data_IF_654640627119
#
_entry.id   IF_654640627119
#
_cell.length_a   1.000
_cell.length_b   1.000
_cell.length_c   1.000
_cell.angle_alpha   90.00
_cell.angle_beta   90.00
_cell.angle_gamma   90.00
#
_symmetry.space_group_name_H-M   'P 1'
#
loop_
_entity.id
_entity.type
_entity.pdbx_description
1 polymer ?
#
# COMPACT_ATOMS: atom_id res chain seq x y z
N UNK A 1 -6.34 -10.26 -0.12
CA UNK A 1 -5.84 -11.39 1.01
C UNK A 1 -4.67 -11.77 0.16
N UNK A 2 -4.06 -12.18 0.98
CA UNK A 2 -2.65 -12.63 0.35
C UNK A 2 -2.78 -13.90 -0.08
N UNK A 3 -3.93 -15.16 0.54
CA UNK A 3 -4.24 -16.20 -0.12
C UNK A 3 -5.10 -16.33 -1.50
N UNK A 4 -4.87 -15.45 -2.11
CA UNK A 4 -5.73 -15.82 -3.32
C UNK A 4 -4.74 -14.83 -4.53
N UNK A 5 -3.13 -14.69 -4.05
CA UNK A 5 -1.94 -14.60 -5.34
C UNK A 5 -2.14 -15.42 -6.42
N UNK A 6 -1.55 -14.91 -7.24
CA UNK A 6 -0.93 -16.76 -8.45
C UNK A 6 -0.71 -17.07 -8.58
N UNK A 7 -0.85 -18.27 -7.99
CA UNK A 7 0.05 -19.50 -7.76
C UNK A 7 0.70 -20.48 -8.95
N UNK A 8 0.17 -20.11 -10.01
CA UNK A 8 0.54 -21.21 -11.40
C UNK A 8 0.73 -20.15 -12.41
N UNK A 9 2.20 -19.51 -12.77
CA UNK A 9 2.19 -18.59 -13.51
C UNK A 9 1.29 -18.80 -15.08
N UNK A 10 0.44 -19.87 -14.93
CA UNK A 10 0.08 -19.74 -16.52
C UNK A 10 -1.56 -19.43 -16.38
N UNK A 11 -2.15 -18.75 -15.38
CA UNK A 11 -3.26 -18.19 -14.82
C UNK A 11 -4.08 -16.99 -15.48
N UNK A 12 -4.81 -16.75 -16.35
CA UNK A 12 -4.80 -15.40 -17.02
C UNK A 12 -5.53 -14.68 -16.19
N UNK A 13 -5.89 -12.97 -16.02
CA UNK A 13 -6.52 -12.22 -15.57
C UNK A 13 -7.71 -12.53 -15.21
N UNK A 14 -8.39 -12.05 -17.14
CA UNK A 14 -9.42 -12.96 -16.87
C UNK A 14 -9.89 -14.50 -16.16
N UNK A 15 -9.38 -15.42 -16.50
CA UNK A 15 -10.02 -16.64 -15.46
C UNK A 15 -9.92 -16.31 -13.76
N UNK A 16 -9.08 -15.24 -13.56
CA UNK A 16 -8.83 -15.21 -11.74
C UNK A 16 -10.39 -14.18 -11.28
N UNK A 17 -10.47 -13.35 -12.74
CA UNK A 17 -11.53 -12.71 -12.07
C UNK A 17 -12.94 -13.22 -12.11
N UNK A 18 -13.18 -13.91 -13.45
CA UNK A 18 -14.04 -15.04 -13.38
C UNK A 18 -14.97 -15.64 -12.47
N UNK A 19 -13.88 -16.82 -11.67
CA UNK A 19 -13.68 -17.51 -10.71
C UNK A 19 -13.98 -16.65 -9.39
N UNK A 20 -13.43 -15.26 -9.29
CA UNK A 20 -13.86 -14.52 -8.20
C UNK A 20 -15.46 -14.29 -8.45
N UNK A 21 -15.73 -13.76 -9.17
CA UNK A 21 -17.30 -13.27 -9.99
C UNK A 21 -18.18 -13.97 -9.69
N UNK A 22 -17.66 -15.70 -10.01
CA UNK A 22 -18.74 -16.84 -9.79
C UNK A 22 -18.94 -17.00 -8.13
N UNK A 23 -17.80 -16.83 -7.09
CA UNK A 23 -18.12 -17.41 -5.80
C UNK A 23 -19.07 -16.45 -5.62
N UNK A 24 -18.63 -14.93 -6.01
CA UNK A 24 -19.68 -13.69 -4.90
C UNK A 24 -21.17 -14.04 -5.67
N UNK A 25 -21.09 -14.63 -6.57
CA UNK A 25 -22.60 -14.93 -7.26
C UNK A 25 -23.53 -16.08 -6.45
N UNK A 26 -22.15 -17.02 -5.62
CA UNK A 26 -22.55 -18.08 -5.17
C UNK A 26 -22.25 -19.23 -5.90
N UNK A 27 -21.60 -19.11 -6.85
CA UNK A 27 -21.73 -20.58 -7.53
C UNK A 27 -19.95 -21.26 -7.05
N UNK A 28 -19.71 -22.75 -7.73
CA UNK A 28 -18.39 -23.17 -7.53
C UNK A 28 -17.45 -22.36 -8.30
N UNK A 29 -16.63 -22.55 -7.33
CA UNK A 29 -14.98 -21.88 -7.91
C UNK A 29 -14.24 -22.67 -9.14
N UNK A 30 -14.67 -23.20 -9.04
CA UNK A 30 -14.24 -24.88 -10.11
C UNK A 30 -15.04 -24.48 -11.67
N UNK A 31 -14.16 -24.10 -12.64
CA UNK A 31 -14.88 -23.44 -13.39
C UNK A 31 -15.86 -24.68 -14.14
N UNK A 32 -15.43 -25.98 -14.33
CA UNK A 32 -16.47 -26.85 -14.80
C UNK A 32 -17.69 -27.31 -14.12
N UNK A 33 -17.37 -26.98 -12.75
CA UNK A 33 -18.61 -27.18 -11.99
C UNK A 33 -19.70 -25.86 -11.75
N UNK A 34 -18.62 -24.96 -11.98
CA UNK A 34 -19.79 -23.44 -12.56
C UNK A 34 -20.56 -23.60 -13.59
N UNK A 35 -19.62 -24.30 -14.55
CA UNK A 35 -20.76 -24.29 -15.33
C UNK A 35 -22.01 -24.83 -15.63
N UNK A 36 -21.75 -26.12 -14.89
CA UNK A 36 -22.79 -27.26 -14.40
C UNK A 36 -23.80 -26.56 -14.27
N UNK A 37 -23.39 -25.76 -13.04
CA UNK A 37 -24.44 -24.99 -12.18
C UNK A 37 -25.10 -24.31 -12.17
N UNK A 38 -24.55 -22.74 -13.44
CA UNK A 38 -25.13 -22.31 -14.63
C UNK A 38 -26.12 -22.46 -15.47
N UNK A 39 -25.76 -24.07 -15.95
CA UNK A 39 -26.48 -24.41 -17.26
C UNK A 39 -27.66 -25.03 -16.33
N UNK A 40 -27.87 -25.67 -14.79
CA UNK A 40 -28.87 -26.22 -14.58
C UNK A 40 -29.83 -25.10 -13.98
N UNK A 41 -29.33 -23.85 -13.63
CA UNK A 41 -29.81 -22.93 -13.02
C UNK A 41 -30.88 -22.09 -13.97
N UNK A 42 -29.98 -22.21 -15.54
CA UNK A 42 -30.67 -21.56 -16.15
C UNK A 42 -32.21 -22.38 -16.97
N UNK A 43 -31.84 -23.88 -16.81
CA UNK A 43 -32.66 -24.23 -16.98
C UNK A 43 -33.97 -25.39 -15.42
N UNK A 44 -33.68 -24.47 -14.74
CA UNK A 44 -34.81 -24.69 -13.62
C UNK A 44 -34.46 -25.89 -12.97
N UNK A 45 -32.87 -26.61 -13.06
CA UNK A 45 -33.10 -27.92 -12.50
C UNK A 45 -31.82 -27.70 -11.66
N UNK A 46 -31.50 -27.25 -11.26
CA UNK A 46 -30.43 -26.61 -10.06
C UNK A 46 -31.00 -27.53 -8.85
N UNK A 47 -32.67 -26.71 -8.27
CA UNK A 47 -33.10 -27.62 -7.03
C UNK A 47 -33.17 -29.11 -7.19
N UNK A 48 -33.47 -29.70 -8.31
CA UNK A 48 -33.77 -30.82 -8.76
C UNK A 48 -32.23 -31.43 -8.73
N UNK A 49 -31.18 -30.99 -9.15
CA UNK A 49 -29.88 -31.59 -9.09
C UNK A 49 -29.40 -31.50 -7.41
N UNK A 50 -29.79 -30.47 -6.44
CA UNK A 50 -29.47 -30.02 -5.10
C UNK A 50 -30.31 -31.12 -4.42
N UNK A 51 -31.32 -31.33 -4.52
CA UNK A 51 -32.40 -32.64 -3.80
C UNK A 51 -31.53 -34.20 -4.08
N UNK A 52 -31.17 -34.63 -5.08
CA UNK A 52 -30.93 -35.63 -5.53
C UNK A 52 -29.47 -36.12 -4.97
N UNK A 53 -28.63 -35.02 -5.33
CA UNK A 53 -27.21 -34.86 -4.62
C UNK A 53 -27.61 -35.23 -2.90
N UNK A 54 -28.47 -34.50 -2.06
CA UNK A 54 -29.05 -34.84 -0.59
C UNK A 54 -29.06 -36.11 -0.78
N UNK A 55 -30.24 -36.77 -1.30
CA UNK A 55 -30.36 -37.41 -1.65
C UNK A 55 -29.46 -39.06 -1.86
N UNK A 56 -28.52 -38.70 -2.19
CA UNK A 56 -27.48 -39.75 -2.73
C UNK A 56 -26.64 -39.58 -1.20
N UNK A 57 -25.98 -38.35 -0.78
CA UNK A 57 -25.06 -38.29 0.26
C UNK A 57 -25.18 -38.11 1.57
N UNK A 58 -26.75 -37.20 1.88
CA UNK A 58 -26.97 -36.94 2.89
C UNK A 58 -26.19 -35.79 3.19
N UNK A 59 -25.68 -35.01 2.37
CA UNK A 59 -25.08 -33.65 1.97
C UNK A 59 -25.79 -32.55 1.28
N UNK A 60 -25.39 -30.84 1.82
CA UNK A 60 -25.93 -30.14 1.20
C UNK A 60 -24.85 -29.93 0.07
N UNK A 61 -25.16 -30.02 -1.59
CA UNK A 61 -24.36 -29.76 -2.53
C UNK A 61 -23.19 -27.95 -2.04
N UNK A 62 -23.96 -27.18 -1.77
CA UNK A 62 -23.35 -25.99 -1.50
C UNK A 62 -22.46 -25.58 -0.70
N UNK A 63 -21.99 -26.59 0.45
CA UNK A 63 -21.01 -26.97 1.44
C UNK A 63 -20.11 -27.92 1.10
N UNK A 64 -20.50 -28.67 -0.13
CA UNK A 64 -19.74 -29.93 -0.41
C UNK A 64 -18.76 -29.36 -1.90
N UNK A 65 -19.68 -28.63 -2.61
CA UNK A 65 -18.72 -28.27 -3.84
C UNK A 65 -17.52 -27.09 -4.27
N UNK A 66 -16.69 -27.33 -3.17
CA UNK A 66 -15.62 -26.75 -3.01
C UNK A 66 -14.38 -27.72 -2.37
N UNK A 67 -15.38 -28.70 -2.74
CA UNK A 67 -13.88 -30.02 -2.40
C UNK A 67 -14.18 -30.48 -3.57
N UNK A 68 -13.34 -30.15 -4.86
CA UNK A 68 -13.07 -29.87 -6.14
C UNK A 68 -12.97 -31.29 -6.57
N UNK A 69 -11.72 -32.05 -5.78
CA UNK A 69 -11.81 -33.57 -6.32
C UNK A 69 -12.58 -34.44 -6.02
N UNK A 70 -13.74 -34.42 -5.41
CA UNK A 70 -14.69 -35.24 -4.98
C UNK A 70 -15.69 -34.58 -5.67
N UNK A 71 -16.64 -33.34 -5.39
CA UNK A 71 -17.19 -33.00 -6.10
C UNK A 71 -17.84 -33.04 -8.01
N UNK A 72 -16.71 -33.23 -8.46
CA UNK A 72 -16.97 -33.58 -9.68
C UNK A 72 -17.31 -34.47 -9.91
N UNK A 73 -16.95 -35.40 -9.18
CA UNK A 73 -17.32 -37.30 -9.34
C UNK A 73 -18.40 -36.94 -8.95
N UNK A 74 -18.89 -36.76 -8.10
CA UNK A 74 -19.85 -36.68 -7.51
C UNK A 74 -21.48 -36.04 -8.26
N UNK A 75 -20.43 -34.73 -8.54
CA UNK A 75 -22.05 -34.09 -9.66
C UNK A 75 -22.17 -34.98 -10.66
N UNK A 76 -21.25 -35.69 -11.15
CA UNK A 76 -21.66 -36.73 -12.32
C UNK A 76 -22.40 -38.05 -12.12
N UNK A 77 -22.01 -38.63 -10.66
CA UNK A 77 -23.07 -39.42 -10.63
C UNK A 77 -24.39 -38.74 -10.31
N UNK A 78 -24.67 -37.93 -9.96
CA UNK A 78 -26.03 -37.49 -10.08
C UNK A 78 -26.70 -37.18 -10.85
N UNK A 79 -25.99 -36.69 -12.08
CA UNK A 79 -26.38 -36.50 -12.97
C UNK A 79 -26.98 -37.82 -14.28
N UNK A 80 -25.96 -38.91 -13.78
CA UNK A 80 -26.20 -40.16 -14.37
C UNK A 80 -27.59 -40.71 -13.77
N UNK A 81 -27.67 -40.57 -12.18
CA UNK A 81 -28.88 -40.73 -12.28
C UNK A 81 -30.09 -39.99 -12.81
N UNK A 82 -30.07 -38.56 -12.53
CA UNK A 82 -31.05 -37.91 -12.74
C UNK A 82 -31.14 -38.16 -14.33
N UNK A 83 -30.43 -38.21 -15.02
CA UNK A 83 -29.98 -38.44 -16.90
C UNK A 83 -29.81 -39.28 -17.33
N UNK A 84 -30.34 -40.76 -16.91
CA UNK A 84 -29.12 -41.82 -17.44
C UNK A 84 -29.32 -42.18 -19.14
N UNK A 85 -30.17 -41.26 -20.25
CA UNK A 85 -29.91 -41.70 -21.25
C UNK A 85 -28.53 -40.85 -21.90
N UNK A 86 -28.98 -39.49 -21.23
CA UNK A 86 -27.74 -38.53 -21.20
C UNK A 86 -26.53 -38.91 -21.06
N UNK A 87 -26.31 -39.18 -19.62
CA UNK A 87 -25.18 -39.50 -18.86
C UNK A 87 -25.31 -40.92 -18.52
N UNK A 88 -24.82 -42.19 -19.36
CA UNK A 88 -25.57 -43.60 -19.55
C UNK A 88 -24.27 -44.51 -18.59
N UNK A 89 -23.12 -43.54 -18.08
CA UNK A 89 -22.36 -44.02 -16.90
C UNK A 89 -21.80 -42.69 -15.74
N UNK A 90 -21.52 -43.61 -14.80
CA UNK A 90 -21.62 -42.68 -13.20
C UNK A 90 -20.50 -41.57 -13.62
N UNK A 91 -19.44 -41.41 -14.32
CA UNK A 91 -18.38 -40.66 -14.95
C UNK A 91 -18.84 -40.21 -16.36
N UNK A 92 -19.86 -40.14 -17.08
CA UNK A 92 -19.92 -39.67 -18.12
C UNK A 92 -19.74 -38.58 -18.09
N UNK A 93 -20.29 -37.56 -17.65
CA UNK A 93 -20.00 -36.01 -17.47
C UNK A 93 -18.44 -35.92 -17.30
N UNK A 94 -18.38 -36.06 -16.71
CA UNK A 94 -17.06 -35.88 -15.46
C UNK A 94 -16.07 -36.19 -16.72
N UNK A 95 -15.77 -37.38 -17.41
CA UNK A 95 -14.53 -37.50 -18.38
C UNK A 95 -15.20 -36.68 -19.52
N UNK A 96 -16.12 -36.22 -20.11
CA UNK A 96 -16.57 -35.32 -21.32
C UNK A 96 -15.80 -33.56 -21.02
N UNK A 97 -16.13 -32.92 -19.90
CA UNK A 97 -15.87 -31.95 -19.33
C UNK A 97 -14.58 -31.43 -18.71
N UNK A 98 -14.15 -32.81 -18.17
CA UNK A 98 -13.33 -31.94 -16.90
C UNK A 98 -11.74 -30.93 -17.86
N UNK A 99 -11.52 -30.33 -17.35
CA UNK A 99 -10.57 -29.02 -17.73
C UNK A 99 -11.02 -28.27 -19.17
N UNK A 100 -12.03 -28.65 -19.69
CA UNK A 100 -12.77 -28.30 -20.90
C UNK A 100 -12.95 -26.46 -20.88
N UNK A 101 -13.52 -26.42 -19.57
CA UNK A 101 -14.31 -24.93 -19.48
C UNK A 101 -13.19 -23.49 -19.65
N UNK A 102 -13.30 -23.00 -20.67
CA UNK A 102 -12.17 -21.48 -20.78
C UNK A 102 -13.07 -20.79 -21.00
N UNK A 103 -12.62 -19.59 -20.59
CA UNK A 103 -13.27 -18.57 -20.46
C UNK A 103 -12.08 -17.04 -21.07
N UNK A 104 -12.87 -16.39 -22.09
CA UNK A 104 -11.98 -15.64 -22.99
C UNK A 104 -12.47 -14.15 -22.18
N UNK A 105 -12.27 -12.63 -22.63
CA UNK A 105 -12.39 -11.75 -22.00
C UNK A 105 -13.77 -11.05 -22.31
N UNK A 106 -14.52 -11.44 -23.77
CA UNK A 106 -15.78 -11.64 -23.91
C UNK A 106 -16.57 -12.58 -23.66
N UNK A 107 -16.46 -13.67 -23.29
CA UNK A 107 -17.19 -14.60 -22.37
C UNK A 107 -17.56 -13.68 -21.54
N UNK A 108 -16.58 -13.57 -20.54
CA UNK A 108 -16.20 -12.71 -19.24
C UNK A 108 -17.56 -11.90 -18.95
N UNK A 109 -17.17 -10.95 -19.66
CA UNK A 109 -18.08 -9.88 -20.01
C UNK A 109 -19.47 -10.37 -20.14
N UNK A 110 -20.17 -10.90 -21.02
CA UNK A 110 -21.37 -11.80 -21.67
C UNK A 110 -22.02 -12.56 -20.26
N UNK A 111 -21.09 -13.14 -19.51
CA UNK A 111 -21.24 -13.90 -18.57
C UNK A 111 -21.53 -12.95 -17.35
N UNK A 112 -21.35 -11.92 -17.31
CA UNK A 112 -21.32 -11.19 -15.83
C UNK A 112 -22.91 -10.85 -16.68
N UNK A 113 -23.11 -10.11 -17.67
CA UNK A 113 -24.56 -9.70 -18.04
C UNK A 113 -25.40 -10.55 -17.67
N UNK A 114 -25.09 -11.88 -18.15
CA UNK A 114 -26.36 -12.66 -17.95
C UNK A 114 -26.62 -13.25 -16.06
N UNK A 115 -25.67 -13.37 -15.48
CA UNK A 115 -25.25 -13.80 -14.20
C UNK A 115 -26.11 -12.55 -13.57
N UNK A 116 -25.34 -11.18 -13.75
CA UNK A 116 -25.93 -10.29 -12.92
C UNK A 116 -27.80 -10.27 -13.01
N UNK A 117 -28.10 -9.98 -14.58
CA UNK A 117 -29.28 -9.75 -14.52
C UNK A 117 -30.26 -11.07 -13.60
N UNK A 118 -29.77 -12.50 -13.79
CA UNK A 118 -30.10 -13.71 -13.28
C UNK A 118 -30.50 -13.31 -11.45
N UNK A 119 -29.03 -12.68 -10.99
CA UNK A 119 -28.74 -13.08 -9.20
C UNK A 119 -28.52 -11.80 -8.69
N UNK A 120 -28.50 -10.73 -9.44
CA UNK A 120 -27.83 -9.46 -9.02
C UNK A 120 -28.57 -8.14 -9.41
N UNK A 121 -30.25 -8.03 -10.42
CA UNK A 121 -30.11 -7.44 -11.04
C UNK A 121 -30.28 -5.83 -11.00
N UNK A 122 -30.26 -5.65 -9.72
CA UNK A 122 -30.06 -3.72 -9.38
C UNK A 122 -28.73 -3.41 -9.01
N UNK A 123 -28.10 -4.75 -9.09
CA UNK A 123 -26.73 -3.99 -8.56
C UNK A 123 -25.77 -3.75 -9.81
N UNK A 124 -25.03 -2.67 -9.79
CA UNK A 124 -23.56 -2.96 -10.07
C UNK A 124 -22.22 -3.90 -10.16
N UNK A 125 -21.58 -3.93 -11.34
CA UNK A 125 -20.18 -4.91 -10.82
C UNK A 125 -19.28 -4.22 -10.51
N UNK A 126 -18.55 -4.40 -9.99
CA UNK A 126 -16.92 -3.52 -9.58
C UNK A 126 -15.94 -4.21 -9.41
N UNK A 127 -14.89 -4.56 -10.35
CA UNK A 127 -13.49 -5.37 -9.94
C UNK A 127 -12.78 -4.07 -9.70
N UNK A 128 -12.05 -4.79 -8.70
CA UNK A 128 -10.56 -3.72 -7.72
C UNK A 128 -9.46 -4.94 -7.98
N UNK A 129 -8.70 -4.63 -9.16
CA UNK A 129 -7.13 -5.03 -9.21
C UNK A 129 -6.23 -3.99 -8.44
N UNK A 130 -5.91 -4.72 -7.48
CA UNK A 130 -4.88 -3.92 -6.79
C UNK A 130 -3.44 -4.55 -7.34
N UNK A 131 -2.48 -3.79 -7.14
CA UNK A 131 -1.10 -3.60 -7.66
C UNK A 131 -0.82 -4.09 -9.13
N UNK A 132 -1.80 -3.60 -9.98
CA UNK A 132 -2.19 -4.03 -11.63
C UNK A 132 -1.00 -4.13 -12.13
N UNK A 133 0.26 -2.75 -12.05
CA UNK A 133 1.40 -2.28 -12.81
C UNK A 133 2.21 -3.35 -12.90
N UNK A 134 2.46 -4.01 -11.36
CA UNK A 134 3.63 -4.88 -10.93
C UNK A 134 3.11 -6.17 -11.78
N UNK A 135 2.18 -6.61 -12.79
CA UNK A 135 1.70 -7.70 -12.65
C UNK A 135 1.55 -7.77 -13.86
N UNK A 136 1.43 -6.56 -14.62
CA UNK A 136 1.14 -5.78 -16.77
C UNK A 136 2.87 -5.57 -17.04
N UNK A 137 3.72 -5.02 -16.33
CA UNK A 137 4.94 -4.32 -16.41
C UNK A 137 6.01 -5.62 -17.11
N UNK A 138 5.92 -6.70 -16.75
CA UNK A 138 6.45 -7.85 -17.27
C UNK A 138 6.30 -8.67 -18.45
N UNK A 139 4.83 -8.55 -18.59
CA UNK A 139 4.62 -9.43 -19.32
C UNK A 139 3.29 -8.70 -20.71
N UNK A 140 3.45 -8.65 -21.87
CA UNK A 140 2.86 -7.78 -22.84
C UNK A 140 1.58 -8.61 -22.98
N UNK A 141 1.45 -10.06 -22.65
CA UNK A 141 0.14 -10.25 -22.99
C UNK A 141 -0.79 -10.56 -21.72
N UNK A 142 -0.39 -9.89 -20.66
CA UNK A 142 -1.19 -9.63 -19.54
C UNK A 142 -1.95 -8.40 -19.39
N UNK A 143 -0.79 -7.67 -20.26
CA UNK A 143 -1.38 -5.96 -20.99
C UNK A 143 -2.56 -6.23 -21.38
N UNK A 144 -1.89 -7.18 -22.93
CA UNK A 144 -3.37 -7.34 -23.70
C UNK A 144 -4.63 -7.91 -23.14
N UNK A 145 -4.07 -8.98 -22.60
CA UNK A 145 -5.46 -9.90 -21.76
C UNK A 145 -6.29 -8.32 -20.90
N UNK A 146 -5.51 -7.29 -20.04
CA UNK A 146 -6.29 -6.63 -19.01
C UNK A 146 -7.04 -5.22 -20.02
N UNK A 147 -6.11 -5.46 -21.30
CA UNK A 147 -6.77 -4.02 -21.74
C UNK A 147 -7.68 -4.99 -22.52
N UNK A 148 -8.22 -6.01 -23.13
CA UNK A 148 -9.38 -6.59 -23.32
C UNK A 148 -10.77 -7.11 -22.84
N UNK A 149 -10.43 -7.27 -21.47
CA UNK A 149 -11.53 -6.98 -20.47
C UNK A 149 -11.72 -5.73 -20.58
N UNK A 150 -10.75 -4.59 -20.25
CA UNK A 150 -12.01 -3.24 -19.78
C UNK A 150 -12.42 -3.28 -21.41
N UNK A 151 -11.88 -3.40 -22.14
CA UNK A 151 -12.73 -2.53 -23.39
C UNK A 151 -14.25 -3.09 -23.44
N UNK A 152 -14.08 -5.02 -23.26
CA UNK A 152 -15.56 -6.40 -22.90
C UNK A 152 -16.48 -5.15 -21.98
N UNK A 153 -15.73 -4.93 -21.44
CA UNK A 153 -16.85 -4.51 -19.87
C UNK A 153 -17.22 -3.33 -20.19
N UNK A 154 -16.51 -2.32 -21.02
CA UNK A 154 -16.91 -1.40 -21.60
C UNK A 154 -17.91 -0.94 -22.54
N UNK A 155 -18.43 -1.85 -23.60
CA UNK A 155 -18.65 -1.95 -24.15
C UNK A 155 -19.85 -3.07 -23.48
N UNK A 156 -20.40 -3.77 -23.23
CA UNK A 156 -21.37 -4.82 -22.34
C UNK A 156 -21.97 -4.07 -21.03
N UNK A 157 -21.13 -2.91 -20.31
CA UNK A 157 -21.80 -2.80 -19.21
C UNK A 157 -22.45 -1.71 -18.98
N UNK A 158 -22.82 -0.84 -20.04
CA UNK A 158 -23.35 0.23 -20.19
C UNK A 158 -23.95 1.30 -19.30
N UNK A 159 -22.44 1.44 -18.59
CA UNK A 159 -22.30 2.25 -16.98
C UNK A 159 -22.32 1.49 -15.38
N UNK A 160 -22.99 0.10 -15.95
CA UNK A 160 -23.47 -0.98 -14.46
C UNK A 160 -22.42 -1.59 -14.09
N UNK A 161 -20.84 -1.66 -15.35
CA UNK A 161 -19.70 -2.69 -14.94
C UNK A 161 -18.15 -1.53 -14.83
N UNK A 162 -17.64 -2.02 -13.84
CA UNK A 162 -16.65 -1.22 -13.37
C UNK A 162 -15.32 -1.43 -12.99
N UNK A 163 -13.95 -1.33 -14.09
CA UNK A 163 -13.07 -2.00 -13.21
C UNK A 163 -12.08 -0.63 -12.95
N UNK A 164 -11.57 -0.78 -11.58
CA UNK A 164 -10.94 0.00 -10.54
C UNK A 164 -9.18 -0.67 -10.54
N UNK A 165 -8.01 -0.07 -11.02
CA UNK A 165 -7.11 -0.65 -10.97
C UNK A 165 -5.97 0.30 -10.13
N UNK A 166 -5.51 -0.16 -9.21
CA UNK A 166 -4.19 0.39 -8.40
C UNK A 166 -2.91 0.09 -8.36
N UNK A 167 -2.15 1.18 -8.73
CA UNK A 167 -0.57 0.98 -8.98
C UNK A 167 0.52 2.25 -8.11
N UNK A 168 1.45 1.40 -8.00
CA UNK A 168 2.31 2.16 -6.67
C UNK A 168 3.19 2.97 -7.60
N UNK A 169 3.48 2.78 -8.65
CA UNK A 169 3.98 3.78 -9.79
C UNK A 169 3.50 3.80 -10.78
N UNK A 170 3.27 5.03 -11.48
CA UNK A 170 3.00 5.74 -12.85
C UNK A 170 3.20 4.61 -13.41
N UNK A 171 2.19 4.13 -14.06
CA UNK A 171 2.14 2.79 -15.12
C UNK A 171 3.46 3.44 -16.09
N UNK A 172 3.38 4.83 -16.54
CA UNK A 172 4.20 5.39 -17.56
C UNK A 172 5.56 5.04 -17.30
N UNK A 173 6.27 4.77 -16.08
CA UNK A 173 7.50 4.62 -15.34
C UNK A 173 7.81 3.87 -15.50
N UNK A 174 6.88 2.88 -14.84
CA UNK A 174 7.33 1.14 -15.22
C UNK A 174 8.04 0.65 -16.65
N UNK A 175 7.65 1.52 -17.67
CA UNK A 175 8.44 1.17 -19.00
C UNK A 175 9.61 1.76 -19.38
N UNK A 176 9.92 2.51 -19.02
CA UNK A 176 11.32 3.24 -18.88
C UNK A 176 12.28 2.01 -19.68
N UNK A 177 12.48 2.04 -21.20
CA UNK A 177 13.59 1.22 -21.57
C UNK A 177 13.25 0.18 -22.51
N UNK A 178 12.07 -0.11 -22.85
CA UNK A 178 11.33 -0.57 -23.87
C UNK A 178 10.59 0.03 -25.00
N UNK A 179 10.75 0.31 -26.11
CA UNK A 179 9.58 1.35 -26.83
C UNK A 179 8.66 0.46 -27.07
N UNK A 180 8.63 -1.04 -27.15
CA UNK A 180 6.96 -1.60 -27.91
C UNK A 180 6.40 -2.02 -26.99
N UNK A 181 6.87 -1.50 -25.58
CA UNK A 181 5.95 -1.61 -24.71
C UNK A 181 5.48 -0.45 -23.62
N UNK A 182 5.98 0.41 -24.32
CA UNK A 182 5.21 1.96 -24.05
C UNK A 182 4.08 2.30 -25.04
N UNK A 183 4.04 1.47 -26.24
CA UNK A 183 2.75 1.52 -27.43
C UNK A 183 1.90 0.92 -26.27
N UNK A 184 2.03 -0.34 -26.01
CA UNK A 184 1.12 -1.29 -25.48
C UNK A 184 0.46 -0.64 -23.92
N UNK A 185 1.28 -0.18 -23.21
CA UNK A 185 0.66 0.74 -21.89
C UNK A 185 -0.05 1.85 -22.16
N UNK A 186 0.40 2.90 -23.42
CA UNK A 186 0.20 4.30 -23.59
C UNK A 186 -1.92 3.74 -24.03
N UNK A 187 -1.85 2.59 -25.10
CA UNK A 187 -2.82 2.32 -25.41
C UNK A 187 -3.99 1.40 -24.01
N UNK A 188 -3.26 0.80 -23.20
CA UNK A 188 -3.83 0.79 -22.25
C UNK A 188 -4.19 1.70 -21.23
N UNK A 189 -3.73 2.26 -20.79
CA UNK A 189 -3.84 4.43 -20.36
C UNK A 189 -4.90 4.63 -20.81
N UNK A 190 -5.11 4.46 -22.30
CA UNK A 190 -6.50 5.29 -22.76
C UNK A 190 -7.76 4.11 -22.37
N UNK A 191 -7.52 3.56 -21.74
CA UNK A 191 -8.90 2.46 -21.80
C UNK A 191 -9.44 3.28 -20.52
N UNK A 192 -8.44 3.86 -19.34
CA UNK A 192 -8.70 4.48 -17.96
C UNK A 192 -8.49 6.10 -17.96
N UNK A 193 -9.89 6.85 -18.25
CA UNK A 193 -10.19 7.94 -18.56
C UNK A 193 -10.01 8.72 -16.90
N UNK A 194 -10.33 8.15 -16.50
CA UNK A 194 -10.37 8.45 -14.87
C UNK A 194 -9.19 8.02 -13.86
N UNK A 195 -8.36 9.04 -13.93
CA UNK A 195 -6.83 8.69 -13.58
C UNK A 195 -6.83 9.65 -11.91
N UNK A 196 -6.47 9.15 -10.73
CA UNK A 196 -6.73 9.91 -9.59
C UNK A 196 -5.10 9.41 -9.27
N UNK A 197 -4.49 10.65 -8.73
CA UNK A 197 -2.98 10.15 -8.15
C UNK A 197 -3.11 10.71 -7.12
N UNK A 198 -2.37 9.76 -6.22
CA UNK A 198 -2.34 10.21 -4.52
C UNK A 198 -0.78 11.35 -4.39
N UNK A 199 -0.65 12.05 -4.51
CA UNK A 199 0.52 12.81 -3.91
C UNK A 199 1.37 12.90 -2.45
N UNK A 200 2.39 12.87 -2.86
CA UNK A 200 3.39 13.08 -1.37
C UNK A 200 2.38 14.14 -0.03
N UNK A 201 1.86 14.88 -0.75
CA UNK A 201 1.02 16.00 -0.02
C UNK A 201 -0.05 15.38 1.04
N UNK A 202 -0.38 14.21 0.20
CA UNK A 202 -1.56 13.30 0.72
C UNK A 202 -0.88 13.02 2.15
N UNK A 203 0.05 12.37 2.39
CA UNK A 203 1.15 11.59 3.32
C UNK A 203 0.23 12.68 4.68
N UNK A 204 0.65 13.78 4.99
CA UNK A 204 0.53 14.53 5.80
C UNK A 204 -1.20 14.82 6.40
N UNK A 205 -2.09 14.63 5.59
CA UNK A 205 -3.62 14.44 6.08
C UNK A 205 -3.80 12.98 6.83
N UNK A 206 -3.33 11.84 5.93
CA UNK A 206 -3.29 10.50 5.95
C UNK A 206 -2.82 10.28 7.52
N UNK A 207 -1.56 10.55 7.68
CA UNK A 207 -0.45 10.61 8.79
C UNK A 207 -1.31 11.10 10.38
N UNK A 208 -2.02 12.39 9.89
CA UNK A 208 -2.54 13.30 10.87
C UNK A 208 -3.98 12.37 10.85
N UNK A 209 -4.84 12.07 10.28
CA UNK A 209 -6.09 11.34 10.42
C UNK A 209 -6.19 9.63 10.84
N UNK A 210 -4.98 8.88 10.62
CA UNK A 210 -4.99 7.66 10.71
C UNK A 210 -3.92 7.71 12.39
N UNK A 211 -2.81 8.55 12.60
CA UNK A 211 -2.34 7.89 13.34
C UNK A 211 -2.22 9.52 14.72
N UNK A 212 -2.27 10.19 14.25
CA UNK A 212 -1.92 11.50 15.54
C UNK A 212 -3.19 12.00 15.47
N UNK A 213 -4.55 11.57 15.07
CA UNK A 213 -6.16 12.28 15.50
C UNK A 213 -6.34 12.66 16.48
N UNK A 214 -6.55 13.30 16.97
CA UNK A 214 -6.87 14.27 18.17
C UNK A 214 -8.21 14.66 18.77
N UNK A 215 -9.01 14.13 20.18
CA UNK A 215 -9.93 14.34 20.58
C UNK A 215 -10.27 16.20 20.69
N UNK A 216 -11.47 16.53 20.76
CA UNK A 216 -11.51 18.04 20.87
C UNK A 216 -10.99 18.55 22.07
N UNK A 217 -10.78 17.92 23.57
CA UNK A 217 -9.86 18.28 24.67
C UNK A 217 -8.62 18.33 24.33
N UNK A 218 -7.76 17.55 23.23
CA UNK A 218 -6.19 17.31 23.25
C UNK A 218 -6.10 18.47 21.90
N UNK A 219 -6.79 18.73 21.00
CA UNK A 219 -7.07 20.02 20.33
C UNK A 219 -7.11 21.46 21.07
N UNK A 220 -7.59 21.33 22.26
CA UNK A 220 -7.71 22.71 22.82
C UNK A 220 -6.67 22.90 23.30
N UNK A 221 -6.02 21.80 24.33
CA UNK A 221 -5.09 21.67 24.43
C UNK A 221 -3.89 22.34 23.98
N UNK A 222 -3.80 21.73 22.76
CA UNK A 222 -2.78 21.66 21.73
C UNK A 222 -2.36 23.11 21.37
N UNK A 223 -3.88 23.59 20.45
CA UNK A 223 -4.27 25.17 20.05
C UNK A 223 -3.73 26.17 21.21
N UNK A 224 -4.38 26.12 23.13
CA UNK A 224 -3.27 27.28 24.08
C UNK A 224 -2.30 26.53 24.11
N UNK A 225 -1.56 25.95 23.81
CA UNK A 225 0.07 25.27 24.28
C UNK A 225 0.84 26.42 22.74
N UNK A 226 0.23 26.18 21.50
CA UNK A 226 0.57 27.16 20.51
C UNK A 226 0.76 27.86 20.13
N UNK A 227 -0.46 28.69 20.72
CA UNK A 227 -0.93 30.45 21.07
C UNK A 227 0.18 31.17 22.16
N UNK A 228 0.69 29.95 23.33
CA UNK A 228 1.81 30.45 24.11
C UNK A 228 2.87 30.62 24.11
N UNK A 229 3.12 29.56 22.99
CA UNK A 229 5.09 29.54 22.17
C UNK A 229 5.14 29.66 21.15
N UNK A 230 4.05 30.16 19.84
CA UNK A 230 4.35 30.08 18.75
C UNK A 230 5.56 31.40 18.32
N UNK A 231 5.82 32.34 18.77
CA UNK A 231 7.30 33.34 18.72
C UNK A 231 8.52 32.32 19.01
N UNK A 232 8.68 31.64 19.64
CA UNK A 232 9.34 30.97 19.85
C UNK A 232 9.81 29.61 19.42
N UNK A 233 8.44 28.94 19.55
CA UNK A 233 8.22 28.02 18.69
C UNK A 233 9.27 28.09 16.99
N UNK A 234 8.09 28.91 16.26
CA UNK A 234 8.37 29.52 14.90
C UNK A 234 10.10 29.95 14.85
N UNK A 235 10.84 30.52 15.68
CA UNK A 235 11.97 31.05 15.59
C UNK A 235 13.19 29.68 16.04
N UNK A 236 12.91 28.91 16.63
CA UNK A 236 13.78 27.79 17.06
C UNK A 236 13.56 26.36 16.78
N UNK A 237 12.81 26.59 15.20
CA UNK A 237 12.47 25.61 14.74
C UNK A 237 12.28 25.76 12.92
N UNK A 238 12.82 27.24 12.65
CA UNK A 238 12.98 27.40 11.25
C UNK A 238 14.12 26.52 10.26
N UNK A 239 13.54 26.02 9.60
CA UNK A 239 14.84 25.71 8.72
C UNK A 239 15.38 26.71 7.32
N UNK A 240 16.31 26.66 7.65
CA UNK A 240 16.73 27.47 5.98
C UNK A 240 16.92 25.91 4.58
N UNK A 241 16.20 26.60 3.45
CA UNK A 241 16.29 25.61 2.81
C UNK A 241 16.07 26.38 1.84
N UNK A 242 16.00 25.15 0.18
CA UNK A 242 16.25 26.18 -1.09
C UNK A 242 14.80 26.11 -1.62
N UNK A 243 13.79 25.29 -0.58
CA UNK A 243 12.50 25.15 -0.90
C UNK A 243 11.56 26.05 -0.31
N UNK A 244 10.26 26.08 -0.74
CA UNK A 244 9.41 26.35 0.52
C UNK A 244 8.50 25.20 0.86
N UNK A 245 9.11 25.42 2.53
CA UNK A 245 8.93 24.33 3.08
C UNK A 245 7.04 24.74 3.82
N UNK A 246 6.49 23.56 3.93
CA UNK A 246 5.59 23.78 4.76
C UNK A 246 5.07 24.89 6.07
N UNK A 247 4.27 25.64 6.28
CA UNK A 247 4.28 26.50 6.89
C UNK A 247 3.85 26.20 8.51
N UNK A 248 4.10 26.63 9.99
CA UNK A 248 3.81 26.50 11.40
C UNK A 248 2.73 26.93 11.38
N UNK A 249 1.37 26.85 11.01
CA UNK A 249 0.05 27.29 11.45
C UNK A 249 -0.68 26.47 12.92
N UNK A 250 -1.70 27.75 13.86
CA UNK A 250 -1.73 26.64 14.61
C UNK A 250 -2.59 25.40 14.05
N UNK A 251 -3.31 25.28 13.03
CA UNK A 251 -4.17 24.30 12.08
C UNK A 251 -3.34 22.96 12.04
N UNK A 252 -1.82 23.79 11.60
CA UNK A 252 -1.07 22.07 11.39
C UNK A 252 -0.41 21.78 12.02
N UNK A 253 0.07 22.65 13.16
CA UNK A 253 0.68 22.31 14.70
C UNK A 253 -0.60 21.23 15.22
N UNK A 254 -1.55 21.22 15.39
CA UNK A 254 -2.54 20.66 16.11
C UNK A 254 -2.39 19.20 15.18
N UNK A 255 -2.98 19.28 14.28
CA UNK A 255 -3.09 17.86 13.33
C UNK A 255 -2.05 16.86 13.39
N UNK A 256 -0.69 17.32 12.86
CA UNK A 256 0.30 16.72 12.55
C UNK A 256 1.54 16.75 14.03
N UNK A 257 1.37 17.45 15.43
CA UNK A 257 1.71 16.86 16.85
C UNK A 257 1.67 15.85 16.68
N UNK A 258 2.72 15.18 17.55
CA UNK A 258 4.12 15.69 17.90
C UNK A 258 4.94 16.04 16.56
N UNK A 259 4.43 15.82 15.66
CA UNK A 259 5.53 16.07 14.66
C UNK A 259 5.65 17.67 13.92
N UNK A 260 6.47 18.61 13.56
CA UNK A 260 5.99 19.33 13.17
C UNK A 260 6.12 19.74 11.32
N UNK A 261 5.11 20.20 10.74
CA UNK A 261 4.73 20.75 9.58
C UNK A 261 5.72 20.03 8.32
N UNK A 262 7.12 20.47 8.52
CA UNK A 262 8.42 20.36 7.58
C UNK A 262 8.61 18.72 7.78
N UNK A 263 8.47 17.99 9.05
CA UNK A 263 9.12 16.69 9.16
C UNK A 263 8.68 16.03 8.50
N UNK A 264 7.51 15.48 8.05
CA UNK A 264 6.85 15.13 7.56
C UNK A 264 7.65 14.68 5.49
N UNK A 265 7.93 15.73 5.35
CA UNK A 265 9.05 15.86 3.92
C UNK A 265 9.99 16.03 3.92
N UNK A 266 10.47 16.10 5.12
CA UNK A 266 12.34 15.89 5.53
C UNK A 266 12.15 14.04 5.58
N UNK A 267 11.68 13.20 6.39
CA UNK A 267 11.68 11.68 6.91
C UNK A 267 11.54 11.52 5.35
N UNK A 268 10.63 12.07 4.56
CA UNK A 268 9.91 11.19 3.18
C UNK A 268 11.82 11.35 2.13
N UNK A 269 12.33 12.51 2.55
CA UNK A 269 13.71 12.37 1.84
C UNK A 269 14.51 11.26 2.47
N UNK A 270 14.71 11.25 3.58
CA UNK A 270 15.75 10.70 4.48
C UNK A 270 15.30 9.24 3.90
N UNK A 271 14.38 8.83 4.20
CA UNK A 271 13.56 7.47 3.90
C UNK A 271 13.86 6.97 2.35
N UNK A 272 13.40 8.04 1.61
CA UNK A 272 14.01 7.88 -0.25
C UNK A 272 15.34 7.49 0.10
N UNK A 273 16.00 8.37 0.35
CA UNK A 273 17.90 8.36 0.29
C UNK A 273 18.57 7.26 0.85
N UNK A 274 18.02 6.90 1.75
CA UNK A 274 18.24 5.43 2.42
C UNK A 274 18.08 4.12 1.47
N UNK A 275 17.01 4.16 1.05
CA UNK A 275 16.83 3.20 0.05
C UNK A 275 17.54 3.31 -1.07
N UNK A 276 17.70 4.56 -1.66
CA UNK A 276 18.65 4.70 -3.16
C UNK A 276 20.37 3.69 -2.41
N UNK A 277 20.71 4.53 -1.55
CA UNK A 277 21.99 3.80 -1.51
C UNK A 277 22.12 2.52 -1.23
N UNK A 278 21.01 1.79 -0.08
CA UNK A 278 20.74 0.27 -0.18
C UNK A 278 20.99 -0.77 -0.99
N UNK A 279 21.02 -0.22 -2.42
CA UNK A 279 20.66 -1.13 -3.67
C UNK A 279 19.43 -1.32 -3.62
N UNK A 280 18.34 -1.31 -2.87
CA UNK A 280 17.00 -1.32 -2.92
C UNK A 280 16.12 -0.59 -3.85
N UNK A 281 15.60 -0.96 -5.05
CA UNK A 281 14.95 -1.10 -6.41
C UNK A 281 13.86 0.39 -5.64
N UNK A 282 13.49 1.15 -6.38
CA UNK A 282 13.18 2.93 -6.07
C UNK A 282 11.36 2.90 -6.31
N UNK A 283 11.37 2.05 -5.52
CA UNK A 283 9.47 2.10 -5.44
C UNK A 283 9.46 3.23 -4.26
N UNK A 284 8.73 4.00 -5.22
CA UNK A 284 8.24 5.08 -4.11
C UNK A 284 7.05 4.62 -3.22
N UNK A 285 5.95 3.80 -3.46
CA UNK A 285 4.84 3.61 -2.61
C UNK A 285 5.34 3.21 -1.73
N UNK A 286 6.62 2.52 -1.36
CA UNK A 286 7.33 1.93 0.13
C UNK A 286 7.55 2.85 1.17
N UNK A 287 7.86 4.06 0.56
CA UNK A 287 7.73 5.22 1.39
C UNK A 287 6.78 5.77 1.97
N UNK A 288 5.71 6.29 1.53
CA UNK A 288 4.41 6.21 2.09
C UNK A 288 3.96 5.53 3.56
N UNK A 289 3.73 4.02 3.42
CA UNK A 289 3.67 3.43 4.26
C UNK A 289 4.48 3.41 5.31
N UNK A 290 5.71 3.42 5.44
CA UNK A 290 7.33 3.70 6.48
C UNK A 290 6.80 4.94 6.71
N UNK A 291 6.60 6.10 6.02
CA UNK A 291 6.51 7.35 7.00
C UNK A 291 5.02 7.42 8.07
N UNK A 292 4.10 6.52 7.62
CA UNK A 292 2.71 6.29 8.83
C UNK A 292 2.95 5.19 9.59
N UNK A 293 4.04 4.33 9.66
CA UNK A 293 4.74 3.31 10.14
C UNK A 293 6.00 3.83 11.18
N UNK A 294 6.35 5.00 10.55
CA UNK A 294 7.83 6.07 11.59
C UNK A 294 6.69 6.78 12.68
N UNK A 295 5.67 7.53 11.84
CA UNK A 295 4.97 8.51 12.56
C UNK A 295 4.09 7.49 13.85
N UNK A 296 3.63 6.27 13.80
CA UNK A 296 3.08 5.28 14.88
C UNK A 296 4.78 5.58 15.87
N UNK A 297 5.63 4.54 15.17
CA UNK A 297 6.47 3.91 15.90
C UNK A 297 7.57 4.94 16.72
N UNK A 298 7.25 6.49 16.34
CA UNK A 298 7.76 7.64 17.35
C UNK A 298 6.88 7.40 18.73
N UNK A 299 5.81 7.25 19.05
CA UNK A 299 4.99 7.15 19.73
C UNK A 299 5.29 6.16 20.49
N UNK A 300 5.45 4.79 20.24
CA UNK A 300 4.78 3.54 21.02
C UNK A 300 6.30 2.98 20.74
N UNK A 301 7.71 3.23 20.19
CA UNK A 301 8.72 2.44 19.65
C UNK A 301 9.36 2.48 21.60
N UNK A 302 9.48 0.97 22.46
CA UNK A 302 10.32 1.65 23.43
C UNK A 302 11.77 2.55 23.33
N UNK A 303 12.72 2.45 22.23
CA UNK A 303 13.95 3.32 21.86
C UNK A 303 13.46 4.84 22.30
N UNK A 304 12.07 4.87 21.85
CA UNK A 304 11.58 6.75 21.41
C UNK A 304 10.20 6.55 22.37
N UNK A 305 9.56 6.43 22.19
CA UNK A 305 8.02 6.27 23.41
C UNK A 305 7.56 7.64 23.87
N UNK A 306 7.63 8.21 22.81
CA UNK A 306 7.06 9.16 22.76
C UNK A 306 5.69 10.10 23.88
N UNK A 307 4.99 8.82 23.49
CA UNK A 307 3.53 9.31 24.20
C UNK A 307 3.61 9.03 25.48
N UNK A 308 4.83 8.56 26.19
CA UNK A 308 5.16 8.85 27.54
C UNK A 308 5.54 9.89 27.95
N UNK A 309 6.45 11.00 26.88
CA UNK A 309 6.85 12.41 27.57
C UNK A 309 5.60 13.31 27.71
N UNK A 310 5.89 14.14 28.28
CA UNK A 310 4.53 14.96 28.90
C UNK A 310 4.54 15.93 27.48
N UNK A 311 3.67 16.32 27.67
CA UNK A 311 2.48 17.42 26.30
C UNK A 311 3.41 18.62 25.75
N UNK A 312 3.55 18.74 24.70
CA UNK A 312 4.33 19.98 24.75
C UNK A 312 5.90 19.00 23.83
N UNK A 313 6.43 17.77 24.28
CA UNK A 313 7.69 17.04 23.62
C UNK A 313 7.55 17.13 21.89
N UNK A 314 8.51 17.04 21.21
CA UNK A 314 8.57 17.16 19.82
C UNK A 314 9.19 16.38 19.33
N UNK A 315 8.70 15.79 18.38
CA UNK A 315 9.66 14.64 17.43
C UNK A 315 11.05 15.36 17.28
N UNK A 316 12.19 15.01 17.19
CA UNK A 316 13.61 15.66 16.74
C UNK A 316 14.75 13.91 15.89
N UNK A 317 14.88 14.19 14.98
CA UNK A 317 15.32 14.22 13.82
C UNK A 317 16.53 12.71 14.91
N UNK A 318 17.15 12.87 16.05
CA UNK A 318 17.86 11.64 16.49
C UNK A 318 16.75 10.67 16.88
N UNK A 319 15.78 10.79 17.16
CA UNK A 319 14.42 9.95 17.47
C UNK A 319 13.99 9.03 16.06
N UNK A 320 14.41 9.67 14.81
CA UNK A 320 13.71 9.38 13.53
C UNK A 320 15.32 8.23 13.10
N UNK A 321 16.60 8.71 13.28
CA UNK A 321 17.28 7.95 13.05
C UNK A 321 17.30 6.45 14.18
N UNK A 322 17.05 6.45 15.35
CA UNK A 322 16.74 5.41 16.31
C UNK A 322 15.69 4.43 15.72
N UNK A 323 15.18 4.86 14.81
CA UNK A 323 13.98 4.07 14.05
C UNK A 323 14.23 3.46 12.82
N UNK A 324 15.30 4.11 11.94
CA UNK A 324 15.93 3.78 10.46
C UNK A 324 17.06 3.10 10.85
N UNK A 325 17.71 3.23 12.10
CA UNK A 325 19.26 2.88 12.36
C UNK A 325 19.85 1.76 11.33
N UNK A 326 18.52 0.67 11.18
CA UNK A 326 18.84 -0.74 10.49
C UNK A 326 18.74 -0.53 8.89
N UNK A 327 18.59 0.76 8.78
CA UNK A 327 18.88 0.73 7.05
C UNK A 327 20.33 1.93 7.16
N UNK A 328 20.72 1.95 8.04
CA UNK A 328 22.56 2.64 7.60
C UNK A 328 23.34 1.88 7.96
N UNK A 329 24.16 2.11 7.00
CA UNK A 329 25.65 0.95 7.11
C UNK A 329 26.24 1.33 8.39
N UNK A 330 26.95 -0.18 8.49
CA UNK A 330 27.44 -1.01 9.87
C UNK A 330 28.27 0.00 10.60
N UNK A 331 28.96 0.45 9.50
CA UNK A 331 30.26 1.06 9.96
C UNK A 331 30.03 2.87 10.36
N UNK A 332 29.04 3.87 9.99
CA UNK A 332 28.43 4.77 10.36
C UNK A 332 27.73 4.26 11.45
N UNK A 333 26.99 4.11 12.09
CA UNK A 333 26.25 2.99 13.08
C UNK A 333 27.75 2.57 14.00
N UNK A 334 28.38 1.74 14.02
CA UNK A 334 29.25 1.95 14.81
C UNK A 334 29.79 3.15 15.14
N UNK A 335 30.30 4.19 14.16
CA UNK A 335 30.90 5.52 14.65
C UNK A 335 30.02 5.80 15.66
N UNK A 336 28.80 6.60 15.27
CA UNK A 336 28.03 7.06 15.99
C UNK A 336 27.73 6.76 17.15
N UNK A 337 28.12 5.45 17.09
CA UNK A 337 27.81 4.79 18.97
C UNK A 337 28.64 5.06 19.65
N UNK A 338 30.17 4.60 18.77
CA UNK A 338 31.75 5.25 19.62
C UNK A 338 31.17 6.65 20.27
N UNK A 339 30.40 7.55 19.33
CA UNK A 339 30.60 9.24 20.29
C UNK A 339 30.35 9.08 21.28
N UNK A 340 29.55 8.38 21.84
CA UNK A 340 29.34 8.17 23.46
C UNK A 340 30.50 8.24 24.69
N UNK A 341 31.47 7.52 24.00
CA UNK A 341 32.73 7.03 24.85
C UNK A 341 33.33 7.98 24.08
N UNK A 342 33.44 8.65 23.06
CA UNK A 342 34.79 9.71 22.89
C UNK A 342 34.26 11.26 22.70
N UNK A 343 33.29 11.32 23.17
CA UNK A 343 32.76 12.90 23.35
C UNK A 343 31.99 12.83 24.30
N UNK A 344 32.26 13.67 25.96
CA UNK A 344 31.61 14.10 26.63
C UNK A 344 30.38 14.42 26.61
N UNK A 345 30.36 15.39 25.82
CA UNK A 345 28.97 16.01 25.61
C UNK A 345 27.70 15.67 25.29
N UNK A 346 26.69 16.26 25.91
CA UNK A 346 25.53 14.65 26.19
C UNK A 346 24.44 15.72 24.77
N UNK A 347 24.78 16.33 23.77
CA UNK A 347 24.37 16.81 22.54
C UNK A 347 25.04 15.83 21.10
N UNK A 348 26.63 15.36 21.64
CA UNK A 348 27.43 15.23 20.50
C UNK A 348 26.94 13.69 19.67
N UNK A 349 26.47 13.03 20.39
CA UNK A 349 25.49 11.88 19.21
C UNK A 349 24.84 11.76 18.73
N UNK A 350 23.62 12.96 19.15
CA UNK A 350 21.99 13.44 18.91
C UNK A 350 22.94 14.56 17.38
N UNK A 351 23.55 15.55 17.93
CA UNK A 351 24.15 15.97 16.37
C UNK A 351 24.96 14.96 15.35
N UNK A 352 25.49 14.22 15.91
CA UNK A 352 25.92 13.26 14.69
C UNK A 352 24.95 12.21 14.20
N UNK A 353 23.98 11.94 15.06
CA UNK A 353 22.80 11.33 14.38
C UNK A 353 21.75 12.14 13.19
N UNK A 354 21.87 13.56 13.75
CA UNK A 354 20.85 14.87 12.88
C UNK A 354 21.68 14.40 11.53
N UNK A 355 22.79 15.15 11.54
CA UNK A 355 23.87 15.09 10.74
C UNK A 355 23.81 14.00 9.53
N UNK A 356 23.78 12.76 10.25
CA UNK A 356 23.69 11.23 9.35
C UNK A 356 22.50 11.45 8.68
N UNK A 357 21.46 11.94 9.22
CA UNK A 357 19.61 11.63 8.17
C UNK A 357 19.93 13.06 7.18
N UNK A 358 20.55 14.36 7.71
CA UNK A 358 20.29 15.22 6.72
C UNK A 358 21.41 15.09 5.39
N UNK A 359 22.09 14.42 5.49
CA UNK A 359 23.11 14.20 4.28
C UNK A 359 21.98 13.36 3.20
N UNK A 360 20.97 12.96 3.77
CA UNK A 360 20.33 12.84 2.27
C UNK A 360 18.68 13.40 2.18
N UNK A 361 18.97 14.59 2.73
CA UNK A 361 17.58 15.70 2.21
C UNK A 361 18.66 16.76 1.45
N UNK A 362 18.30 16.60 0.33
CA UNK A 362 18.95 17.58 -0.59
C UNK A 362 18.50 19.12 -0.53
N UNK A 363 17.57 19.51 -0.28
CA UNK A 363 16.62 20.87 0.00
C UNK A 363 16.99 21.59 1.31
N UNK A 364 17.75 21.02 1.92
CA UNK A 364 18.05 21.60 3.72
C UNK A 364 19.10 22.08 3.81
N UNK A 365 19.45 22.98 3.96
CA UNK A 365 21.64 23.00 4.46
C UNK A 365 21.90 22.32 5.83
N UNK A 366 22.99 21.81 5.75
CA UNK A 366 22.91 21.22 6.88
C UNK A 366 24.36 22.04 7.91
N UNK A 367 23.64 23.47 7.81
CA UNK A 367 24.06 24.23 9.02
C UNK A 367 23.70 23.65 10.65
N UNK A 368 24.39 24.48 11.26
CA UNK A 368 24.40 24.18 13.02
C UNK A 368 22.71 24.97 13.27
N UNK A 369 22.28 26.31 12.45
CA UNK A 369 20.90 26.32 12.96
C UNK A 369 19.56 25.47 12.80
N UNK A 370 19.85 24.85 11.23
CA UNK A 370 18.97 23.48 11.11
C UNK A 370 19.29 22.56 11.50
N UNK A 371 20.53 21.80 12.30
CA UNK A 371 20.62 20.70 13.24
C UNK A 371 19.66 21.08 14.05
N UNK A 372 19.99 22.32 15.07
CA UNK A 372 19.43 22.98 16.38
C UNK A 372 17.66 22.62 16.04
N UNK A 373 17.65 23.07 15.09
CA UNK A 373 15.89 23.41 14.66
C UNK A 373 15.60 21.84 14.80
N UNK A 374 16.12 21.18 13.94
CA UNK A 374 15.70 19.47 13.93
C UNK A 374 15.72 18.93 14.87
N UNK A 375 16.89 19.34 16.17
CA UNK A 375 17.16 18.55 17.39
C UNK A 375 16.03 19.28 18.63
N UNK A 376 15.15 20.22 18.03
CA UNK A 376 14.48 21.38 19.19
C UNK A 376 13.63 20.01 20.19
N UNK A 377 13.94 19.83 21.42
CA UNK A 377 13.12 18.66 22.24
C UNK A 377 11.44 19.05 22.79
N UNK A 378 10.90 20.64 22.60
CA UNK A 378 9.71 21.01 23.20
C UNK A 378 8.96 22.08 23.48
N UNK A 379 7.83 22.72 23.19
CA UNK A 379 7.53 23.55 22.03
C UNK A 379 7.71 24.85 23.39
N UNK A 380 8.15 24.64 24.46
CA UNK A 380 8.22 25.37 25.69
C UNK A 380 9.84 25.80 25.85
N UNK A 381 10.60 24.98 24.89
CA UNK A 381 12.48 24.73 25.02
C UNK A 381 12.78 26.04 24.71
N UNK A 382 14.05 26.75 25.21
CA UNK A 382 14.89 27.26 24.67
C UNK A 382 15.78 27.13 23.29
N UNK A 383 16.34 27.75 22.65
CA UNK A 383 16.78 27.45 21.27
C UNK A 383 18.14 26.67 21.71
N UNK A 384 17.85 25.29 20.58
CA UNK A 384 19.75 24.66 20.88
C UNK A 384 20.13 24.85 20.46
N UNK A 385 20.84 26.19 19.53
CA UNK A 385 21.66 26.57 19.03
C UNK A 385 23.24 26.75 19.50
N UNK A 386 23.28 27.25 20.82
CA UNK A 386 24.73 27.33 21.41
C UNK A 386 25.03 26.02 21.94
N UNK A 387 23.92 25.13 22.92
CA UNK A 387 24.38 23.35 22.86
C UNK A 387 24.67 23.10 21.49
N UNK A 388 24.31 22.81 20.40
CA UNK A 388 24.70 22.29 19.37
C UNK A 388 25.84 22.54 18.35
N UNK A 389 26.45 24.44 19.04
CA UNK A 389 28.04 24.82 18.42
C UNK A 389 28.82 24.01 19.63
N UNK A 390 28.44 23.72 20.52
CA UNK A 390 29.76 23.46 21.50
C UNK A 390 29.95 21.96 21.32
N UNK A 391 28.41 21.17 21.00
CA UNK A 391 28.64 19.56 20.43
C UNK A 391 29.69 19.24 19.16
N UNK A 392 29.33 20.64 18.12
CA UNK A 392 29.95 20.08 17.00
C UNK A 392 31.51 20.64 17.21
N UNK A 393 31.91 21.81 17.42
CA UNK A 393 33.21 22.23 18.47
C UNK A 393 33.98 20.65 18.56
N UNK A 394 33.27 19.88 19.57
CA UNK A 394 33.65 18.69 20.30
C UNK A 394 34.20 17.45 19.32
N UNK A 395 33.13 17.61 18.41
CA UNK A 395 32.84 16.30 17.23
C UNK A 395 34.14 16.38 16.25
N UNK A 396 34.28 17.86 15.81
CA UNK A 396 35.38 18.31 15.11
C UNK A 396 37.09 18.54 15.92
N UNK A 397 36.68 18.47 16.93
CA UNK A 397 38.05 18.38 17.57
C UNK A 397 38.24 16.77 18.20
N UNK A 398 37.49 16.16 17.93
CA UNK A 398 37.49 14.92 18.09
C UNK A 398 37.69 14.17 16.37
N UNK A 399 37.81 15.17 15.23
CA UNK A 399 37.96 14.42 13.87
C UNK A 399 36.87 13.43 13.37
N UNK A 400 35.43 13.71 14.69
CA UNK A 400 34.39 12.99 14.03
C UNK A 400 33.38 13.33 12.83
N UNK A 401 33.97 14.77 12.84
CA UNK A 401 32.35 15.40 11.63
C UNK A 401 34.18 16.64 11.08
N UNK A 402 33.22 17.06 10.20
CA UNK A 402 34.09 18.19 9.20
C UNK A 402 33.61 19.34 8.78
N UNK A 403 33.21 20.13 9.35
CA UNK A 403 33.24 21.67 8.51
C UNK A 403 33.40 21.69 6.83
N UNK A 404 32.14 21.82 6.12
CA UNK A 404 32.46 21.77 4.60
C UNK A 404 31.69 23.05 4.27
N UNK A 405 31.92 23.37 2.98
CA UNK A 405 32.05 24.87 2.15
C UNK A 405 30.27 25.10 1.90
N UNK A 406 29.80 23.81 2.12
CA UNK A 406 28.34 24.07 1.90
C UNK A 406 27.13 24.43 3.33
#
# INVERSE_FOLDING_TARGET
STDRGIRSGNQTLTEIMYRHFLQDLGYARDLDLSELEIGLEGNGQLARFEEEYRRLYDKEWNAEKGKVVFALSEASRVLHNLYPETYPQADSWVRAVKGKADISPGKLAQRAGELMKRRKPRQALIFVIDEVGQFVARDVQKMLDLQAIVQRFGAEGRGRYWIVVTSQEKLGELVSGLDDKKIELARLMDRFPLQVHLEPSDISEITSRRVLSKNAAAQETLGQLYEAHRGRLAENTRLSADIRLPELTREAFIDLYPLLPYQIDLIIQVVSGLRTQGGVSKHVGGANRTIIKLAQQVLINPAVNLAAEPVGALVRLDHVYDLVEGNIASEVRAKITAISREVEHPMAQKVAKAICLLQYVRSVHRSAENIAATLHPHVAADGQLATVNEALRQLEAAQLVRQGDD
#
